data_IF_563603273236
#
_entry.id   IF_563603273236
#
_cell.length_a   1.000
_cell.length_b   1.000
_cell.length_c   1.000
_cell.angle_alpha   90.00
_cell.angle_beta   90.00
_cell.angle_gamma   90.00
#
_symmetry.space_group_name_H-M   'P 1'
#
loop_
_entity.id
_entity.type
_entity.pdbx_description
1 polymer ?
#
# COMPACT_ATOMS: atom_id res chain seq x y z
N UNK A 1 -32.15 50.09 35.16
CA UNK A 1 -30.93 50.40 34.39
C UNK A 1 -30.07 50.48 35.50
N UNK A 2 -28.78 49.91 35.44
CA UNK A 2 -28.11 48.59 34.74
C UNK A 2 -27.71 47.44 35.23
N UNK A 3 -27.74 46.52 35.30
CA UNK A 3 -27.32 45.22 35.88
C UNK A 3 -25.79 45.19 34.84
N UNK A 4 -25.08 44.37 35.59
CA UNK A 4 -23.69 43.83 35.04
C UNK A 4 -22.71 43.28 35.90
N UNK A 5 -22.36 41.98 36.55
CA UNK A 5 -22.06 40.63 36.00
C UNK A 5 -20.55 40.73 35.65
N UNK A 6 -19.45 40.54 36.89
CA UNK A 6 -18.71 40.38 36.65
C UNK A 6 -18.74 38.74 36.16
N UNK A 7 -17.87 37.98 35.35
CA UNK A 7 -17.72 36.45 34.77
C UNK A 7 -16.36 36.46 33.85
N UNK A 8 -15.45 35.28 34.57
CA UNK A 8 -13.70 35.28 34.02
C UNK A 8 -14.25 34.56 32.45
N UNK A 9 -13.47 35.59 31.80
CA UNK A 9 -13.05 34.35 30.39
C UNK A 9 -12.62 32.95 30.76
N UNK A 10 -13.24 32.19 30.28
CA UNK A 10 -12.56 30.93 29.91
C UNK A 10 -11.99 30.87 29.05
N UNK A 11 -10.62 30.32 28.83
CA UNK A 11 -9.73 29.94 27.71
C UNK A 11 -10.28 28.10 27.22
N UNK A 12 -10.61 28.42 26.23
CA UNK A 12 -11.64 26.99 24.77
C UNK A 12 -10.55 26.08 25.09
N UNK A 13 -10.52 24.82 25.11
CA UNK A 13 -9.91 24.00 23.88
C UNK A 13 -9.04 22.79 24.78
N UNK A 14 -9.42 21.92 25.67
CA UNK A 14 -8.63 20.57 25.64
C UNK A 14 -9.28 19.76 25.01
N UNK A 15 -8.09 18.45 24.70
CA UNK A 15 -8.48 17.61 23.62
C UNK A 15 -9.66 16.16 24.27
N UNK A 16 -10.09 15.68 23.42
CA UNK A 16 -11.40 14.74 23.54
C UNK A 16 -11.25 13.22 23.46
N UNK A 17 -9.92 12.94 24.89
CA UNK A 17 -9.89 11.51 24.53
C UNK A 17 -9.23 10.76 25.60
N UNK A 18 -10.26 11.65 27.20
CA UNK A 18 -9.83 11.28 28.26
C UNK A 18 -11.41 11.16 28.95
N UNK A 19 -12.42 10.13 28.59
CA UNK A 19 -13.41 9.73 29.92
C UNK A 19 -13.93 8.19 29.58
N UNK A 20 -13.59 7.41 29.96
CA UNK A 20 -14.29 6.14 30.52
C UNK A 20 -15.66 5.99 30.98
N UNK A 21 -15.89 5.06 30.80
CA UNK A 21 -17.06 4.24 31.70
C UNK A 21 -18.16 4.81 32.39
N UNK A 22 -19.23 3.87 32.41
CA UNK A 22 -19.87 2.88 32.75
C UNK A 22 -21.33 2.31 31.77
N UNK A 23 -21.49 0.91 32.62
CA UNK A 23 -22.13 0.07 32.05
C UNK A 23 -23.41 0.14 31.42
N UNK A 24 -24.36 -0.08 30.84
CA UNK A 24 -25.68 -0.90 30.67
C UNK A 24 -26.27 -1.85 29.86
N UNK A 25 -26.03 -2.76 30.65
CA UNK A 25 -26.23 -4.19 30.15
C UNK A 25 -28.00 -4.25 30.32
N UNK A 26 -28.33 -4.88 28.48
CA UNK A 26 -29.71 -5.05 27.99
C UNK A 26 -29.67 -6.37 27.49
N UNK A 27 -29.45 -7.57 28.06
CA UNK A 27 -29.78 -8.88 27.42
C UNK A 27 -31.36 -8.63 26.36
N UNK A 28 -30.86 -9.22 25.45
CA UNK A 28 -32.16 -9.11 24.62
C UNK A 28 -31.75 -11.01 23.70
N UNK A 29 -33.31 -11.84 23.86
CA UNK A 29 -32.43 -13.16 23.30
C UNK A 29 -33.12 -12.70 21.61
N UNK A 30 -32.70 -13.53 20.89
CA UNK A 30 -33.23 -14.46 19.23
C UNK A 30 -32.95 -15.41 19.10
N UNK A 31 -33.23 -16.49 19.46
CA UNK A 31 -33.48 -17.92 18.47
C UNK A 31 -32.52 -18.42 17.82
N UNK A 32 -31.57 -19.64 18.12
CA UNK A 32 -31.40 -20.89 16.89
C UNK A 32 -32.12 -20.81 16.32
N UNK A 33 -32.12 -20.31 14.82
CA UNK A 33 -32.22 -20.83 13.28
C UNK A 33 -31.15 -21.52 12.50
N UNK A 34 -30.62 -22.67 12.79
CA UNK A 34 -30.23 -23.28 11.80
C UNK A 34 -30.79 -23.15 10.27
N UNK A 35 -30.13 -22.41 9.62
CA UNK A 35 -30.76 -22.94 7.90
C UNK A 35 -29.40 -23.09 7.53
N UNK A 36 -29.11 -24.36 6.91
CA UNK A 36 -27.89 -25.00 6.53
C UNK A 36 -28.24 -23.87 4.69
N UNK A 37 -26.97 -23.47 4.42
CA UNK A 37 -26.39 -23.85 3.31
C UNK A 37 -24.53 -23.65 3.66
N UNK A 38 -24.17 -24.77 3.57
CA UNK A 38 -22.97 -25.06 3.46
C UNK A 38 -22.69 -25.05 1.43
N UNK A 39 -22.97 -23.99 1.11
CA UNK A 39 -22.65 -23.80 -0.55
C UNK A 39 -21.13 -24.59 -0.49
N UNK A 40 -21.10 -25.79 -0.84
CA UNK A 40 -20.18 -26.58 -1.47
C UNK A 40 -19.22 -25.66 -2.41
N UNK A 41 -17.98 -25.87 -1.59
CA UNK A 41 -16.91 -26.32 -2.85
C UNK A 41 -17.30 -26.74 -4.18
N UNK A 42 -17.79 -25.70 -5.13
CA UNK A 42 -17.67 -26.37 -6.40
C UNK A 42 -17.49 -24.89 -7.45
N UNK A 43 -16.52 -23.98 -7.05
CA UNK A 43 -16.08 -22.89 -7.80
C UNK A 43 -14.53 -22.71 -7.34
N UNK A 44 -14.03 -23.78 -6.97
CA UNK A 44 -12.20 -23.50 -6.47
C UNK A 44 -11.56 -23.04 -7.32
N UNK A 45 -11.61 -24.00 -8.83
CA UNK A 45 -10.41 -23.99 -9.86
C UNK A 45 -10.75 -22.45 -10.45
N UNK A 46 -12.02 -22.36 -10.57
CA UNK A 46 -12.02 -20.99 -11.89
C UNK A 46 -11.74 -19.68 -11.22
N UNK A 47 -11.90 -19.47 -9.66
CA UNK A 47 -11.36 -18.57 -9.14
C UNK A 47 -9.82 -18.51 -9.37
N UNK A 48 -9.20 -19.25 -8.57
CA UNK A 48 -7.89 -19.47 -9.16
C UNK A 48 -7.16 -19.25 -10.86
N UNK A 49 -8.14 -19.68 -11.31
CA UNK A 49 -7.13 -19.83 -12.52
C UNK A 49 -7.46 -18.13 -13.35
N UNK A 50 -8.60 -17.29 -12.93
CA UNK A 50 -8.76 -15.65 -13.08
C UNK A 50 -7.74 -15.27 -12.41
N UNK A 51 -7.29 -15.72 -10.86
CA UNK A 51 -6.66 -14.90 -10.10
C UNK A 51 -5.05 -15.12 -10.77
N UNK A 52 -4.94 -16.80 -11.57
CA UNK A 52 -3.41 -16.52 -12.19
C UNK A 52 -3.43 -15.66 -13.00
N UNK A 53 -4.57 -15.73 -13.87
CA UNK A 53 -4.32 -14.71 -15.19
C UNK A 53 -3.62 -13.29 -14.63
N UNK A 54 -4.70 -12.42 -13.28
CA UNK A 54 -4.53 -11.35 -12.45
C UNK A 54 -3.23 -11.25 -12.40
N UNK A 55 -2.31 -12.37 -11.60
CA UNK A 55 -0.53 -12.35 -11.05
C UNK A 55 0.29 -12.24 -12.56
N UNK A 56 0.12 -12.77 -13.13
CA UNK A 56 0.90 -12.89 -14.46
C UNK A 56 0.84 -11.13 -15.07
N UNK A 57 -0.40 -10.87 -15.40
CA UNK A 57 -0.88 -9.34 -16.01
C UNK A 57 -0.18 -8.63 -14.76
N UNK A 58 -0.13 -8.93 -13.62
CA UNK A 58 0.69 -7.53 -12.34
C UNK A 58 2.40 -7.91 -12.60
N UNK A 59 2.78 -9.02 -12.89
CA UNK A 59 4.02 -9.15 -13.66
C UNK A 59 4.35 -8.90 -13.84
N UNK A 60 3.89 -8.57 -15.66
CA UNK A 60 4.33 -7.87 -16.65
C UNK A 60 4.58 -6.82 -16.51
N UNK A 61 3.66 -5.68 -15.56
CA UNK A 61 3.67 -4.48 -15.32
C UNK A 61 4.89 -3.99 -14.59
N UNK A 62 4.75 -4.73 -13.49
CA UNK A 62 6.02 -4.58 -13.00
C UNK A 62 7.73 -4.81 -13.57
N UNK A 63 7.39 -5.92 -14.64
CA UNK A 63 8.98 -6.06 -15.39
C UNK A 63 9.12 -4.64 -16.33
N UNK A 64 7.72 -4.56 -16.91
CA UNK A 64 8.08 -3.12 -17.71
C UNK A 64 8.68 -2.20 -16.78
N UNK A 65 8.08 -1.87 -15.59
CA UNK A 65 8.07 -1.15 -14.32
C UNK A 65 9.76 -0.95 -14.06
N UNK A 66 10.31 -1.90 -13.99
CA UNK A 66 11.51 -2.43 -14.03
C UNK A 66 12.70 -1.96 -14.97
N UNK A 67 12.44 -2.04 -15.92
CA UNK A 67 13.33 -1.47 -17.12
C UNK A 67 13.34 -0.45 -17.58
N UNK A 68 12.08 0.22 -17.57
CA UNK A 68 11.95 1.76 -17.16
C UNK A 68 12.45 2.51 -16.54
N UNK A 69 12.24 2.19 -15.53
CA UNK A 69 13.40 2.49 -14.33
C UNK A 69 15.09 2.45 -14.38
N UNK A 70 15.56 1.16 -14.74
CA UNK A 70 16.70 1.09 -14.83
C UNK A 70 17.16 1.85 -16.30
N UNK A 71 16.58 1.93 -17.09
CA UNK A 71 16.62 2.97 -18.27
C UNK A 71 17.17 4.61 -17.63
N UNK A 72 15.81 4.74 -16.99
CA UNK A 72 16.35 6.33 -16.31
C UNK A 72 17.59 6.34 -15.43
N UNK A 73 17.53 5.49 -14.87
CA UNK A 73 19.21 5.47 -13.90
C UNK A 73 20.25 5.56 -14.62
N UNK A 74 20.28 4.85 -15.79
CA UNK A 74 21.31 5.19 -16.38
C UNK A 74 21.24 6.46 -17.52
N UNK A 75 20.18 7.35 -17.43
CA UNK A 75 20.05 8.52 -18.45
C UNK A 75 20.48 9.24 -17.50
N UNK A 76 20.31 9.43 -16.15
CA UNK A 76 20.30 10.23 -14.90
C UNK A 76 22.28 10.32 -14.66
N UNK A 77 22.51 8.95 -14.72
CA UNK A 77 24.04 9.40 -14.53
C UNK A 77 25.14 9.63 -15.71
N UNK A 78 24.60 9.10 -17.14
CA UNK A 78 24.56 9.86 -18.21
C UNK A 78 24.85 11.77 -18.48
N UNK A 79 23.90 12.30 -17.88
CA UNK A 79 23.22 13.59 -17.37
C UNK A 79 24.11 13.96 -16.70
N UNK A 80 24.35 13.49 -15.09
CA UNK A 80 25.15 13.87 -14.67
C UNK A 80 26.76 13.30 -14.73
N UNK A 81 27.35 13.15 -15.60
CA UNK A 81 28.80 12.98 -15.86
C UNK A 81 28.93 14.22 -16.81
N UNK A 82 27.86 14.44 -17.91
CA UNK A 82 27.99 15.67 -18.89
C UNK A 82 27.72 17.21 -18.13
N UNK A 83 27.11 17.74 -16.89
CA UNK A 83 27.01 18.34 -16.05
C UNK A 83 28.49 18.45 -15.05
N UNK A 84 29.06 17.03 -15.19
CA UNK A 84 30.33 17.69 -14.19
C UNK A 84 31.45 17.79 -15.06
N UNK A 85 31.20 17.89 -16.65
CA UNK A 85 32.25 18.12 -17.34
C UNK A 85 31.64 19.24 -17.92
N UNK A 86 30.34 19.68 -17.84
CA UNK A 86 30.56 21.20 -18.12
C UNK A 86 30.42 22.43 -16.99
N UNK A 87 31.19 21.75 -15.74
CA UNK A 87 30.83 23.03 -14.16
C UNK A 87 30.35 22.76 -13.92
N UNK A 88 28.83 22.13 -14.01
CA UNK A 88 28.09 23.10 -13.48
C UNK A 88 27.49 21.93 -12.14
N UNK A 89 28.16 21.77 -10.81
CA UNK A 89 28.02 21.64 -9.75
C UNK A 89 26.73 21.13 -9.18
N UNK A 90 25.67 22.03 -9.66
CA UNK A 90 24.28 22.08 -9.09
C UNK A 90 23.07 21.03 -9.97
N UNK A 91 23.48 21.25 -10.94
CA UNK A 91 22.82 20.38 -11.92
C UNK A 91 23.09 18.55 -11.68
N UNK A 92 24.45 18.70 -11.52
CA UNK A 92 25.34 17.32 -11.44
C UNK A 92 24.73 16.92 -9.99
N UNK A 93 24.64 17.41 -8.85
CA UNK A 93 23.98 17.13 -7.67
C UNK A 93 22.55 16.33 -7.94
N UNK A 94 21.88 17.21 -7.92
CA UNK A 94 20.11 17.40 -8.78
C UNK A 94 20.33 16.02 -9.54
N UNK A 95 21.18 15.69 -10.48
CA UNK A 95 21.04 14.55 -11.24
C UNK A 95 21.46 13.33 -10.06
N UNK A 96 22.17 13.12 -9.31
CA UNK A 96 22.57 12.23 -8.28
C UNK A 96 21.35 11.83 -7.53
N UNK A 97 20.44 12.88 -7.14
CA UNK A 97 19.34 12.86 -6.02
C UNK A 97 18.68 12.01 -7.19
N UNK A 98 17.97 12.64 -7.91
CA UNK A 98 16.78 11.90 -9.19
C UNK A 98 17.21 10.11 -9.08
N UNK A 99 18.45 9.89 -9.49
CA UNK A 99 18.95 8.68 -9.45
C UNK A 99 18.60 7.66 -7.96
N UNK A 100 19.06 8.09 -7.21
CA UNK A 100 19.08 7.60 -5.72
C UNK A 100 17.64 7.31 -5.32
N UNK A 101 16.20 8.18 -6.06
CA UNK A 101 15.08 8.10 -6.03
C UNK A 101 14.81 6.84 -6.79
N UNK A 102 15.19 7.14 -7.81
CA UNK A 102 15.38 6.01 -8.88
C UNK A 102 15.62 4.41 -8.42
N UNK A 103 16.57 4.08 -7.55
CA UNK A 103 16.98 3.18 -6.88
C UNK A 103 15.88 3.08 -6.07
N UNK A 104 15.15 3.40 -4.75
CA UNK A 104 14.50 3.78 -4.10
C UNK A 104 13.50 2.91 -4.82
N UNK A 105 12.96 3.28 -5.77
CA UNK A 105 11.56 2.66 -6.42
C UNK A 105 12.22 1.59 -7.01
N UNK A 106 13.47 1.33 -7.50
CA UNK A 106 13.36 -0.04 -8.32
C UNK A 106 13.42 -1.27 -7.05
N UNK A 107 13.91 -0.67 -5.65
CA UNK A 107 14.25 -1.66 -4.50
C UNK A 107 12.51 -1.64 -4.01
N UNK A 108 11.64 -0.74 -4.24
CA UNK A 108 10.52 -1.18 -4.13
C UNK A 108 9.38 -2.38 -4.73
N UNK A 109 9.99 -1.25 -6.53
CA UNK A 109 9.04 -3.26 -7.41
C UNK A 109 9.79 -4.45 -6.83
N UNK A 110 11.31 -4.75 -6.59
CA UNK A 110 11.76 -5.75 -6.43
C UNK A 110 10.90 -6.38 -5.08
N UNK A 111 10.56 -5.89 -4.28
CA UNK A 111 9.77 -6.22 -2.82
C UNK A 111 8.40 -6.64 -3.38
N UNK A 112 8.04 -6.00 -4.27
CA UNK A 112 6.67 -6.26 -4.87
C UNK A 112 6.37 -7.42 -5.93
N UNK A 113 7.16 -7.76 -6.40
CA UNK A 113 7.38 -8.84 -7.50
C UNK A 113 7.76 -9.88 -6.77
N UNK A 114 8.51 -10.06 -5.70
CA UNK A 114 9.24 -10.97 -4.66
C UNK A 114 7.67 -11.92 -3.75
N UNK A 115 6.56 -10.82 -3.92
CA UNK A 115 5.35 -11.14 -3.31
C UNK A 115 4.12 -11.68 -3.86
N UNK A 116 4.17 -10.96 -5.43
CA UNK A 116 3.79 -11.29 -6.62
C UNK A 116 3.87 -12.51 -7.27
N UNK A 117 5.56 -12.98 -6.99
CA UNK A 117 5.92 -14.32 -7.44
C UNK A 117 6.18 -15.48 -6.41
N UNK A 118 5.71 -14.74 -4.99
CA UNK A 118 5.07 -16.33 -4.25
C UNK A 118 3.95 -16.44 -4.33
N UNK A 119 3.09 -15.71 -4.41
CA UNK A 119 1.40 -15.63 -5.27
C UNK A 119 1.35 -16.75 -6.05
N UNK A 120 1.91 -16.51 -7.28
CA UNK A 120 1.97 -17.63 -8.08
C UNK A 120 2.61 -18.72 -7.74
N UNK A 121 3.18 -18.93 -7.00
CA UNK A 121 4.07 -20.39 -6.65
C UNK A 121 2.78 -20.76 -5.54
N UNK A 122 2.30 -20.41 -4.63
CA UNK A 122 1.40 -20.83 -3.92
C UNK A 122 -0.10 -21.91 -4.93
N UNK A 123 -0.49 -20.56 -5.98
CA UNK A 123 -1.48 -20.66 -6.65
C UNK A 123 -1.21 -22.54 -8.09
N UNK A 124 0.13 -21.81 -7.89
CA UNK A 124 0.63 -23.50 -8.93
C UNK A 124 0.62 -24.56 -8.23
N UNK A 125 1.38 -24.74 -7.23
CA UNK A 125 1.32 -25.93 -6.19
C UNK A 125 0.04 -26.35 -5.65
N UNK A 126 -0.88 -25.75 -5.87
CA UNK A 126 -2.56 -26.25 -5.62
C UNK A 126 -3.04 -26.39 -6.88
N UNK A 127 -2.14 -25.76 -7.83
CA UNK A 127 -2.99 -26.47 -9.35
C UNK A 127 -2.23 -27.87 -9.62
N UNK A 128 -0.81 -27.72 -9.25
CA UNK A 128 0.25 -29.34 -9.29
C UNK A 128 -0.21 -30.40 -8.71
N UNK A 129 -0.67 -30.50 -7.38
CA UNK A 129 -1.41 -31.23 -6.45
C UNK A 129 -2.58 -32.32 -6.76
N UNK A 130 -3.01 -32.67 -7.94
CA UNK A 130 -3.94 -33.15 -8.77
C UNK A 130 -4.25 -34.07 -9.33
#
# INVERSE_FOLDING_TARGET
MVSGSAACTRPSSSPPWLCGCTADSVVVPRSQAASAAATASSSSSAGLASAARQIRQARDVFVAKEAVLQKKISQEMERAKEFTKSGNKQAAMQCLRRKKYYESQMSQVGSVQLRVNTKEKMIADHMGNK
#
